data_IF_999390954621
#
_entry.id   IF_999390954621
#
_cell.length_a   1.000
_cell.length_b   1.000
_cell.length_c   1.000
_cell.angle_alpha   90.00
_cell.angle_beta   90.00
_cell.angle_gamma   90.00
#
_symmetry.space_group_name_H-M   'P 1'
#
loop_
_entity.id
_entity.type
_entity.pdbx_description
1 polymer ?
#
# COMPACT_ATOMS: atom_id res chain seq x y z
N UNK A 1 4.64 6.97 -38.61
CA UNK A 1 4.62 8.60 -38.11
C UNK A 1 3.32 8.66 -37.51
N UNK A 2 2.62 8.63 -36.70
CA UNK A 2 2.80 8.84 -35.78
C UNK A 2 2.77 10.11 -35.24
N UNK A 3 1.03 10.66 -34.50
CA UNK A 3 0.68 10.03 -32.91
C UNK A 3 -1.14 10.55 -33.69
N UNK A 4 -1.68 9.83 -33.32
CA UNK A 4 -2.70 10.30 -32.47
C UNK A 4 -3.03 10.15 -30.94
N UNK A 5 -3.03 10.66 -30.27
CA UNK A 5 -3.20 10.70 -28.19
C UNK A 5 -3.48 10.03 -28.28
N UNK A 6 -3.34 8.54 -27.52
CA UNK A 6 -3.71 7.56 -26.71
C UNK A 6 -4.65 8.33 -25.12
N UNK A 7 -5.79 8.79 -25.88
CA UNK A 7 -6.91 8.90 -24.80
C UNK A 7 -6.40 7.28 -23.79
N UNK A 8 -6.52 7.67 -22.47
CA UNK A 8 -6.64 6.60 -21.72
C UNK A 8 -7.68 6.05 -21.50
N UNK A 9 -8.33 5.10 -22.04
CA UNK A 9 -9.41 4.27 -22.30
C UNK A 9 -10.32 4.25 -21.03
N UNK A 10 -11.26 5.05 -20.91
CA UNK A 10 -12.13 5.44 -19.85
C UNK A 10 -12.29 3.47 -19.01
N UNK A 11 -11.69 3.44 -17.80
CA UNK A 11 -12.24 2.45 -17.28
C UNK A 11 -13.34 1.92 -16.68
N UNK A 12 -13.73 1.00 -17.01
CA UNK A 12 -15.16 0.15 -17.05
C UNK A 12 -15.90 0.75 -15.56
N UNK A 13 -16.99 1.12 -16.24
CA UNK A 13 -18.11 1.57 -15.40
C UNK A 13 -18.48 0.70 -14.34
N UNK A 14 -18.06 0.48 -13.11
CA UNK A 14 -18.39 -0.62 -12.36
C UNK A 14 -17.47 -0.29 -10.56
N UNK A 15 -16.64 0.06 -10.40
CA UNK A 15 -16.05 0.70 -9.37
C UNK A 15 -16.48 1.56 -9.12
N UNK A 16 -16.90 2.10 -7.70
CA UNK A 16 -17.05 3.40 -7.34
C UNK A 16 -16.19 4.64 -7.12
N UNK A 17 -14.84 3.65 -6.71
CA UNK A 17 -13.91 4.34 -6.04
C UNK A 17 -12.31 4.02 -6.39
N UNK A 18 -11.58 4.59 -6.92
CA UNK A 18 -9.88 4.05 -7.15
C UNK A 18 -9.47 3.83 -5.50
N UNK A 19 -8.90 2.43 -5.59
CA UNK A 19 -8.11 2.60 -4.12
C UNK A 19 -6.77 1.90 -4.06
N UNK A 20 -5.84 2.44 -3.74
CA UNK A 20 -4.25 2.30 -3.55
C UNK A 20 -3.96 2.29 -2.26
N UNK A 21 -2.57 1.28 -1.73
CA UNK A 21 -2.17 1.16 -0.51
C UNK A 21 -0.82 1.00 -0.52
N UNK A 22 -0.50 2.19 0.04
CA UNK A 22 1.63 1.98 0.33
C UNK A 22 2.00 1.75 1.28
N UNK A 23 3.17 0.85 1.51
CA UNK A 23 4.16 1.29 2.53
C UNK A 23 5.23 1.90 2.42
N UNK A 24 5.77 3.14 2.63
CA UNK A 24 6.85 3.58 1.97
C UNK A 24 7.96 3.01 3.25
N UNK A 25 8.88 2.09 3.10
CA UNK A 25 9.81 1.66 3.66
C UNK A 25 11.25 1.68 2.84
N UNK A 26 12.20 2.01 3.14
CA UNK A 26 13.89 1.59 3.16
C UNK A 26 13.86 2.33 1.86
N UNK A 27 13.26 3.35 1.24
CA UNK A 27 13.23 4.32 0.03
C UNK A 27 12.87 3.35 -0.85
N UNK A 28 11.82 2.58 -0.41
CA UNK A 28 11.01 1.59 -1.50
C UNK A 28 9.11 1.75 -0.94
N UNK A 29 8.68 2.39 -1.98
CA UNK A 29 7.11 2.36 -1.65
C UNK A 29 6.69 1.12 -2.05
N UNK A 30 5.92 -0.10 -1.21
CA UNK A 30 5.60 -1.66 -1.70
C UNK A 30 4.31 -1.46 -1.62
N UNK A 31 3.36 -1.91 -2.50
CA UNK A 31 1.92 -2.20 -2.68
C UNK A 31 1.53 -3.12 -1.56
N UNK A 32 0.65 -2.39 -0.62
CA UNK A 32 -0.17 -3.50 0.34
C UNK A 32 -1.63 -3.71 -0.53
N UNK A 33 -1.93 -4.91 -0.29
CA UNK A 33 -3.09 -5.71 -1.02
C UNK A 33 -4.16 -5.21 0.16
N UNK A 34 -4.12 -5.53 0.87
CA UNK A 34 -5.19 -4.94 2.55
C UNK A 34 -4.39 -4.72 3.93
N UNK A 35 -4.83 -3.77 4.44
CA UNK A 35 -4.76 -3.60 6.07
C UNK A 35 -5.81 -3.63 6.83
N UNK A 36 -5.74 -4.74 8.09
CA UNK A 36 -6.70 -4.72 8.87
C UNK A 36 -6.22 -5.59 10.05
N UNK A 37 -6.91 -5.81 11.28
CA UNK A 37 -6.41 -6.35 12.29
C UNK A 37 -5.43 -6.21 12.80
N UNK A 38 -4.50 -4.94 12.98
CA UNK A 38 -3.24 -4.85 13.61
C UNK A 38 -2.03 -5.57 12.54
N UNK A 39 -2.49 -5.52 11.00
CA UNK A 39 -1.79 -6.29 10.09
C UNK A 39 -1.55 -5.54 8.87
N UNK A 40 -0.58 -5.50 7.86
CA UNK A 40 -0.70 -5.68 6.56
C UNK A 40 -0.29 -6.59 5.18
N UNK A 41 -0.99 -6.49 4.04
CA UNK A 41 -0.83 -8.00 3.81
C UNK A 41 -0.44 -7.43 2.24
N UNK A 42 0.53 -7.87 1.71
CA UNK A 42 1.67 -7.61 0.47
C UNK A 42 0.87 -8.12 -0.45
N UNK A 43 1.23 -7.89 -1.39
CA UNK A 43 1.07 -8.70 -3.48
C UNK A 43 1.81 -9.90 -2.92
N UNK A 44 2.94 -9.28 -2.56
CA UNK A 44 4.07 -10.26 -2.62
C UNK A 44 4.94 -10.42 -1.14
N UNK A 45 5.42 -11.88 -0.97
CA UNK A 45 6.32 -12.25 0.44
C UNK A 45 7.72 -11.22 0.70
N UNK A 46 7.74 -10.13 1.38
CA UNK A 46 9.21 -9.77 1.58
C UNK A 46 10.03 -9.83 3.02
N UNK A 47 11.19 -9.50 3.10
CA UNK A 47 11.64 -9.17 4.22
C UNK A 47 11.50 -7.87 4.90
N UNK A 48 11.02 -7.66 5.53
CA UNK A 48 11.37 -6.18 6.27
C UNK A 48 11.79 -6.09 8.05
N UNK A 49 12.50 -4.76 7.78
CA UNK A 49 13.09 -4.53 9.36
C UNK A 49 11.76 -4.53 9.78
N UNK A 50 12.34 -4.58 11.12
CA UNK A 50 11.24 -3.52 12.40
C UNK A 50 11.49 -2.26 12.21
N UNK A 51 11.10 -1.40 11.77
CA UNK A 51 10.70 -0.11 11.87
C UNK A 51 9.36 1.12 12.25
N UNK A 52 9.76 2.49 12.16
CA UNK A 52 8.52 2.38 12.20
C UNK A 52 8.34 3.09 10.41
N UNK A 53 7.52 3.27 10.22
CA UNK A 53 6.60 3.46 9.39
C UNK A 53 5.52 4.29 8.60
N UNK A 54 5.16 4.67 7.59
CA UNK A 54 3.66 5.11 7.44
C UNK A 54 3.05 4.03 6.57
N UNK A 55 1.36 3.58 6.51
CA UNK A 55 0.93 3.31 5.58
C UNK A 55 -0.44 4.35 4.85
N UNK A 56 0.11 4.56 3.78
CA UNK A 56 -0.29 5.54 2.63
C UNK A 56 -1.43 4.63 1.63
N UNK A 57 -2.73 5.44 1.80
CA UNK A 57 -3.85 5.19 1.40
C UNK A 57 -4.60 5.96 0.82
N UNK A 58 -4.62 6.13 -0.79
CA UNK A 58 -5.38 6.89 -1.68
C UNK A 58 -7.01 6.06 -1.82
N UNK A 59 -7.78 6.93 -1.66
CA UNK A 59 -8.91 7.16 -2.57
C UNK A 59 -9.34 8.05 -3.50
N UNK A 60 -9.75 7.72 -4.50
CA UNK A 60 -9.94 8.33 -5.53
C UNK A 60 -9.04 9.80 -5.85
N UNK A 61 -7.70 9.68 -5.65
CA UNK A 61 -6.77 10.30 -5.14
C UNK A 61 -6.36 11.14 -4.02
N UNK A 62 -7.74 10.93 -2.96
CA UNK A 62 -7.51 11.38 -1.67
C UNK A 62 -6.18 10.96 -1.11
N UNK A 63 -5.28 11.30 -0.47
CA UNK A 63 -4.21 10.20 0.43
C UNK A 63 -4.76 10.55 2.14
N UNK A 64 -4.59 9.26 2.46
CA UNK A 64 -4.58 9.57 4.17
C UNK A 64 -3.58 8.86 4.32
N UNK A 65 -2.58 9.14 5.70
CA UNK A 65 -1.66 8.14 6.14
C UNK A 65 -2.01 7.83 7.80
N UNK A 66 -1.56 7.24 8.27
CA UNK A 66 -1.60 6.40 9.12
C UNK A 66 0.03 6.13 9.99
N UNK A 67 0.78 6.55 11.00
CA UNK A 67 1.79 5.92 11.55
C UNK A 67 1.83 4.57 11.67
N UNK A 68 2.78 3.57 11.84
CA UNK A 68 2.75 2.50 12.32
C UNK A 68 3.89 2.15 12.69
N UNK A 69 4.33 1.09 13.75
CA UNK A 69 5.95 0.13 13.83
C UNK A 69 5.33 -1.10 13.19
N UNK A 70 6.03 -1.42 11.90
CA UNK A 70 6.24 -2.79 11.43
C UNK A 70 6.95 -3.51 12.84
N UNK A 71 6.27 -4.71 12.93
CA UNK A 71 6.83 -5.98 13.57
C UNK A 71 6.99 -7.31 12.99
N UNK A 72 7.69 -7.39 11.89
CA UNK A 72 7.47 -8.54 10.86
C UNK A 72 8.63 -9.85 11.65
N UNK A 73 8.48 -11.07 11.22
CA UNK A 73 9.73 -11.99 11.18
C UNK A 73 10.54 -11.76 10.64
N UNK A 74 11.70 -12.59 11.16
CA UNK A 74 12.91 -12.99 10.31
C UNK A 74 13.04 -13.60 8.84
N UNK A 75 11.56 -14.02 8.46
CA UNK A 75 11.86 -14.39 7.16
C UNK A 75 10.97 -13.98 6.53
N UNK A 76 10.89 -13.47 4.92
CA UNK A 76 10.07 -13.05 3.76
C UNK A 76 8.44 -13.90 4.28
N UNK A 77 7.52 -12.61 4.23
CA UNK A 77 6.69 -12.70 4.63
C UNK A 77 5.30 -12.05 3.63
N UNK A 78 4.28 -11.75 3.24
CA UNK A 78 2.80 -11.54 3.25
C UNK A 78 1.99 -10.88 3.97
N UNK A 79 2.14 -11.53 5.21
CA UNK A 79 1.17 -10.58 6.22
C UNK A 79 2.11 -10.14 7.40
N UNK A 80 2.55 -8.49 7.74
CA UNK A 80 3.03 -8.28 8.15
C UNK A 80 2.31 -7.18 9.79
N UNK A 81 2.29 -8.14 10.77
CA UNK A 81 1.99 -7.61 11.86
C UNK A 81 2.56 -6.00 11.97
N UNK A 82 1.68 -5.38 12.53
CA UNK A 82 1.68 -3.88 12.51
C UNK A 82 1.38 -3.66 13.86
N UNK A 83 1.47 -1.91 14.03
CA UNK A 83 0.71 -1.43 15.07
C UNK A 83 0.35 -0.45 14.42
N UNK A 84 -0.75 0.15 15.09
CA UNK A 84 -1.21 1.67 14.41
C UNK A 84 -0.61 2.81 15.46
N UNK A 85 -0.57 3.75 15.54
CA UNK A 85 0.00 4.83 16.56
C UNK A 85 -1.11 5.81 16.37
N UNK A 86 -2.22 5.98 17.19
CA UNK A 86 -2.77 7.59 17.48
C UNK A 86 -4.59 7.03 16.60
N UNK A 87 -5.05 6.23 16.81
CA UNK A 87 -5.95 6.00 16.59
C UNK A 87 -7.42 6.43 17.38
#
# INVERSE_FOLDING_TARGET
MSSRSDIPEAAPRGYSAEVRIELPVNRQCLPVAQTGGGRLILYEPRILPRADAEVVRYIDGHERRWRVVLRPGPAADRTVPVEFQGA
#
